data_IF_073899537736
#
_entry.id   IF_073899537736
#
_cell.length_a   1.000
_cell.length_b   1.000
_cell.length_c   1.000
_cell.angle_alpha   90.00
_cell.angle_beta   90.00
_cell.angle_gamma   90.00
#
_symmetry.space_group_name_H-M   'P 1'
#
loop_
_entity.id
_entity.type
_entity.pdbx_description
1 polymer ?
#
# COMPACT_ATOMS: atom_id res chain seq x y z
N UNK A 1 -5.14 37.07 -39.44
CA UNK A 1 -4.23 36.35 -39.14
C UNK A 1 -5.32 34.57 -39.34
N UNK A 2 -4.72 33.76 -39.75
CA UNK A 2 -5.59 32.41 -40.12
C UNK A 2 -5.41 31.87 -38.77
N UNK A 3 -6.64 31.35 -38.34
CA UNK A 3 -6.24 30.71 -37.08
C UNK A 3 -5.81 29.01 -37.75
N UNK A 4 -5.15 28.20 -37.03
CA UNK A 4 -5.09 27.01 -37.65
C UNK A 4 -6.24 26.08 -37.68
N UNK A 5 -6.66 25.82 -38.30
CA UNK A 5 -7.95 24.52 -38.61
C UNK A 5 -7.48 23.02 -37.74
N UNK A 6 -7.59 23.31 -36.58
CA UNK A 6 -7.64 21.95 -36.03
C UNK A 6 -9.10 20.84 -36.01
N UNK A 7 -8.87 19.86 -36.63
CA UNK A 7 -9.92 18.87 -36.48
C UNK A 7 -9.54 18.38 -34.89
N UNK A 8 -10.74 18.67 -34.68
CA UNK A 8 -11.18 18.25 -32.86
C UNK A 8 -11.24 16.11 -32.57
N UNK A 9 -10.45 16.11 -32.18
CA UNK A 9 -10.22 14.55 -32.09
C UNK A 9 -11.05 13.77 -31.03
N UNK A 10 -11.68 12.35 -31.21
CA UNK A 10 -12.86 11.66 -31.12
C UNK A 10 -11.85 11.74 -29.12
N UNK A 11 -13.31 11.49 -28.31
CA UNK A 11 -12.94 10.77 -27.38
C UNK A 11 -12.29 9.54 -27.08
N UNK A 12 -12.01 8.87 -25.99
CA UNK A 12 -11.03 8.19 -25.49
C UNK A 12 -11.84 7.39 -24.68
N UNK A 13 -12.20 6.06 -24.79
CA UNK A 13 -12.63 4.94 -24.04
C UNK A 13 -12.08 4.20 -23.15
N UNK A 14 -11.18 4.04 -21.93
CA UNK A 14 -9.91 3.19 -21.56
C UNK A 14 -11.01 2.51 -20.27
N UNK A 15 -11.75 1.30 -20.70
CA UNK A 15 -12.49 0.59 -20.20
C UNK A 15 -13.13 1.33 -19.00
N UNK A 16 -13.37 1.44 -17.81
CA UNK A 16 -13.97 2.45 -16.53
C UNK A 16 -14.27 3.87 -17.30
N UNK A 17 -12.89 4.33 -17.90
CA UNK A 17 -12.36 5.18 -17.91
C UNK A 17 -13.07 6.06 -19.09
N UNK A 18 -13.49 7.03 -19.24
CA UNK A 18 -13.88 8.17 -20.71
C UNK A 18 -13.59 9.34 -20.26
N UNK A 19 -12.78 9.67 -21.82
CA UNK A 19 -11.51 10.81 -21.43
C UNK A 19 -12.35 11.83 -22.94
N UNK A 20 -12.95 13.24 -22.53
CA UNK A 20 -13.49 13.91 -23.54
C UNK A 20 -13.14 14.88 -23.88
N UNK A 21 -13.26 15.77 -24.43
CA UNK A 21 -12.89 17.38 -24.74
C UNK A 21 -13.78 17.90 -24.50
N UNK A 22 -13.27 19.00 -23.25
CA UNK A 22 -14.16 20.26 -23.15
C UNK A 22 -13.91 21.46 -23.06
N UNK A 23 -13.27 21.66 -24.10
CA UNK A 23 -12.28 23.22 -24.49
C UNK A 23 -11.65 23.17 -25.66
N UNK A 24 -11.92 23.82 -26.46
CA UNK A 24 -10.84 24.25 -27.96
C UNK A 24 -9.43 24.05 -27.78
N UNK A 25 -8.41 23.94 -28.81
CA UNK A 25 -7.49 24.26 -28.35
C UNK A 25 -6.67 25.51 -28.21
N UNK A 26 -5.40 25.27 -27.38
CA UNK A 26 -4.80 26.54 -26.87
C UNK A 26 -3.82 26.91 -28.32
N UNK A 27 -2.84 27.51 -27.68
CA UNK A 27 -1.43 28.24 -28.41
C UNK A 27 -0.56 27.02 -29.00
N UNK A 28 -1.21 25.87 -28.04
CA UNK A 28 0.08 25.19 -28.37
C UNK A 28 -0.64 23.95 -29.12
N UNK A 29 -1.61 24.23 -29.52
CA UNK A 29 -2.71 22.70 -30.53
C UNK A 29 -3.17 22.33 -29.08
N UNK A 30 -2.95 21.85 -27.87
CA UNK A 30 -3.55 21.04 -26.67
C UNK A 30 -5.05 21.25 -26.48
N UNK A 31 -5.76 20.21 -26.36
CA UNK A 31 -7.01 20.51 -25.93
C UNK A 31 -7.17 20.19 -24.45
N UNK A 32 -8.24 20.93 -23.64
CA UNK A 32 -8.80 20.97 -22.45
C UNK A 32 -9.10 19.47 -22.32
N UNK A 33 -8.69 18.21 -21.70
CA UNK A 33 -9.61 17.10 -21.58
C UNK A 33 -10.18 16.78 -20.23
N UNK A 34 -10.70 16.18 -19.98
CA UNK A 34 -11.53 15.58 -18.81
C UNK A 34 -11.71 13.98 -18.50
N UNK A 35 -11.25 13.42 -17.85
CA UNK A 35 -11.25 12.00 -17.86
C UNK A 35 -12.65 12.01 -16.59
N UNK A 36 -13.05 10.81 -16.81
CA UNK A 36 -14.68 10.07 -16.01
C UNK A 36 -14.77 9.10 -15.29
N UNK A 37 -14.69 8.74 -14.25
CA UNK A 37 -14.57 7.48 -14.23
C UNK A 37 -16.27 6.30 -14.43
N UNK A 38 -16.57 5.54 -14.10
CA UNK A 38 -17.97 5.00 -14.48
C UNK A 38 -19.05 5.46 -13.37
N UNK A 39 -18.53 6.18 -12.25
CA UNK A 39 -19.10 7.02 -11.45
C UNK A 39 -19.60 8.22 -11.75
N UNK A 40 -19.15 8.67 -13.13
CA UNK A 40 -19.17 9.63 -13.55
C UNK A 40 -18.48 11.33 -12.95
N UNK A 41 -17.44 10.63 -11.69
CA UNK A 41 -16.75 11.86 -11.48
C UNK A 41 -15.69 11.82 -11.72
N UNK A 42 -15.26 13.18 -11.89
CA UNK A 42 -13.72 13.83 -12.44
C UNK A 42 -12.77 13.25 -11.85
N UNK A 43 -11.95 12.29 -12.36
CA UNK A 43 -10.70 11.92 -11.56
C UNK A 43 -9.61 12.13 -12.27
N UNK A 44 -9.81 13.20 -13.18
CA UNK A 44 -8.61 14.15 -14.18
C UNK A 44 -9.31 14.84 -15.13
N UNK A 45 -8.03 16.16 -15.30
CA UNK A 45 -8.19 17.21 -16.13
C UNK A 45 -7.21 17.69 -16.42
N UNK A 46 -6.55 18.45 -17.97
CA UNK A 46 -5.77 18.52 -18.49
C UNK A 46 -5.58 19.45 -19.30
N UNK A 47 -4.73 19.89 -19.75
CA UNK A 47 -4.46 20.80 -21.80
C UNK A 47 -3.41 19.62 -21.91
N UNK A 48 -4.09 19.00 -23.34
CA UNK A 48 -2.94 17.84 -23.75
C UNK A 48 -2.97 17.44 -24.92
N UNK A 49 -2.24 16.72 -25.67
CA UNK A 49 -2.91 16.16 -26.69
C UNK A 49 -3.36 14.95 -26.78
N UNK A 50 -4.04 14.27 -27.48
CA UNK A 50 -5.13 13.40 -28.06
C UNK A 50 -4.14 11.81 -27.23
N UNK A 51 -2.64 11.67 -27.36
CA UNK A 51 -2.02 10.43 -26.97
C UNK A 51 -1.78 10.64 -25.59
N UNK A 52 -1.54 12.30 -25.04
CA UNK A 52 -0.99 12.64 -23.65
C UNK A 52 -2.49 12.32 -22.80
N UNK A 53 -3.44 12.51 -23.27
CA UNK A 53 -4.82 12.33 -22.48
C UNK A 53 -4.77 10.64 -22.66
N UNK A 54 -4.57 10.04 -23.29
CA UNK A 54 -5.00 8.32 -23.38
C UNK A 54 -3.72 7.77 -22.13
N UNK A 55 -2.34 8.77 -22.41
CA UNK A 55 -1.10 7.96 -21.77
C UNK A 55 -1.56 8.64 -19.84
N UNK A 56 -2.15 9.63 -19.97
CA UNK A 56 -2.70 10.13 -18.09
C UNK A 56 -3.61 9.34 -18.05
N UNK A 57 -4.60 9.09 -18.73
CA UNK A 57 -5.48 8.62 -18.58
C UNK A 57 -5.94 7.02 -18.01
N UNK A 58 -4.80 6.34 -18.73
CA UNK A 58 -4.39 4.53 -18.51
C UNK A 58 -3.20 5.02 -16.88
N UNK A 59 -2.61 5.89 -16.87
CA UNK A 59 -1.78 6.27 -15.51
C UNK A 59 -3.31 6.81 -14.26
N UNK A 60 -4.29 6.95 -14.73
CA UNK A 60 -5.36 7.46 -13.59
C UNK A 60 -5.93 5.61 -13.16
N UNK A 61 -6.00 5.17 -14.46
CA UNK A 61 -6.50 3.65 -14.04
C UNK A 61 -5.71 2.90 -13.23
N UNK A 62 -4.34 2.64 -13.68
CA UNK A 62 -3.38 2.07 -13.08
C UNK A 62 -3.01 2.24 -11.35
N UNK A 63 -3.93 3.57 -10.92
CA UNK A 63 -4.03 3.83 -9.67
C UNK A 63 -4.50 3.47 -8.69
N UNK A 64 -4.32 2.54 -7.47
CA UNK A 64 -5.20 1.86 -6.32
C UNK A 64 -6.37 2.82 -6.78
N UNK A 65 -7.66 2.99 -6.37
CA UNK A 65 -8.82 3.76 -6.17
C UNK A 65 -8.68 3.84 -4.78
N UNK A 66 -8.59 5.24 -4.33
CA UNK A 66 -8.79 5.62 -2.63
C UNK A 66 -9.33 4.72 -2.16
N UNK A 67 -9.28 4.19 -1.07
CA UNK A 67 -10.30 3.14 -0.18
C UNK A 67 -11.21 4.40 0.58
N UNK A 68 -12.49 3.47 0.60
CA UNK A 68 -13.53 4.79 1.03
C UNK A 68 -13.37 4.49 2.21
N UNK A 69 -12.76 3.66 3.25
CA UNK A 69 -12.67 3.84 4.89
C UNK A 69 -11.96 5.35 5.26
N UNK A 70 -11.06 5.81 3.81
CA UNK A 70 -10.41 6.67 3.89
C UNK A 70 -11.19 8.31 4.16
N UNK A 71 -12.36 7.93 3.66
CA UNK A 71 -13.47 9.30 3.73
C UNK A 71 -13.94 9.16 5.21
N UNK A 72 -13.88 10.47 6.31
CA UNK A 72 -13.82 10.04 7.23
C UNK A 72 -12.76 10.45 8.42
N UNK A 73 -11.92 10.37 7.86
CA UNK A 73 -10.27 10.73 8.51
C UNK A 73 -10.39 12.06 8.65
N UNK A 74 -10.67 12.71 10.36
CA UNK A 74 -11.05 14.11 10.90
C UNK A 74 -9.12 14.60 11.09
N UNK A 75 -8.46 13.95 11.40
CA UNK A 75 -7.26 13.57 11.94
C UNK A 75 -5.90 13.43 11.34
N UNK A 76 -5.02 13.63 11.90
CA UNK A 76 -3.40 13.11 10.92
C UNK A 76 -2.96 11.76 11.82
N UNK A 77 -3.42 11.73 12.87
CA UNK A 77 -3.27 10.17 13.46
C UNK A 77 -4.51 9.16 12.78
N UNK A 78 -5.42 9.50 12.89
CA UNK A 78 -6.51 8.61 12.16
C UNK A 78 -5.93 8.49 10.68
N UNK A 79 -5.49 9.48 9.80
CA UNK A 79 -4.89 9.14 8.60
C UNK A 79 -3.53 8.14 8.47
N UNK A 80 -2.41 8.67 9.61
CA UNK A 80 -1.39 7.65 9.79
C UNK A 80 -1.92 6.12 9.56
N UNK A 81 -2.69 5.78 10.64
CA UNK A 81 -3.46 4.57 11.05
C UNK A 81 -4.15 4.24 9.52
N UNK A 82 -5.11 4.70 9.00
CA UNK A 82 -5.21 4.25 7.49
C UNK A 82 -4.74 3.79 6.90
N UNK A 83 -3.66 4.67 6.67
CA UNK A 83 -2.17 4.39 6.02
C UNK A 83 -1.74 3.13 5.90
N UNK A 84 -1.43 2.52 7.57
CA UNK A 84 -0.38 1.90 7.86
C UNK A 84 -1.80 1.00 7.71
N UNK A 85 -2.92 0.69 7.58
CA UNK A 85 -3.37 -0.68 7.79
C UNK A 85 -3.27 -0.83 6.16
N UNK A 86 -3.36 -0.20 5.49
CA UNK A 86 -3.27 -0.22 3.46
C UNK A 86 -2.20 -0.65 3.44
N UNK A 87 -0.64 -0.37 3.94
CA UNK A 87 0.31 -1.10 4.00
C UNK A 87 0.58 -2.80 4.79
N UNK A 88 -0.29 -3.24 5.78
CA UNK A 88 -0.14 -4.33 6.01
C UNK A 88 -0.72 -5.37 5.35
N UNK A 89 -1.75 -4.54 4.43
CA UNK A 89 -2.56 -5.56 3.89
C UNK A 89 -1.77 -5.86 2.40
N UNK A 90 -0.83 -5.24 2.07
CA UNK A 90 -0.04 -5.67 0.70
C UNK A 90 1.43 -6.64 0.82
N UNK A 91 0.36 -7.88 0.04
CA UNK A 91 1.19 -9.05 -0.12
C UNK A 91 2.44 -8.96 -0.45
N UNK A 92 3.19 -7.90 -0.90
CA UNK A 92 4.45 -7.52 -1.63
C UNK A 92 5.40 -7.04 -0.55
N UNK A 93 4.62 -6.53 0.28
CA UNK A 93 5.97 -6.15 1.95
C UNK A 93 5.61 -7.48 3.21
N UNK A 94 5.08 -8.48 3.26
CA UNK A 94 4.89 -9.29 3.69
C UNK A 94 6.51 -9.75 4.44
N UNK A 95 7.31 -9.63 5.09
CA UNK A 95 8.31 -10.12 5.94
C UNK A 95 8.25 -11.80 5.65
N UNK A 96 8.98 -12.41 4.73
CA UNK A 96 9.16 -13.77 4.67
C UNK A 96 9.72 -14.16 6.12
N UNK A 97 8.55 -15.13 6.90
CA UNK A 97 8.81 -15.19 8.09
C UNK A 97 10.29 -15.99 8.13
N UNK A 98 11.45 -15.59 8.84
CA UNK A 98 12.27 -16.05 8.76
C UNK A 98 12.56 -17.26 9.88
N UNK A 99 12.49 -18.51 9.87
CA UNK A 99 12.69 -19.68 10.39
C UNK A 99 13.78 -19.14 11.44
N UNK A 100 12.78 -18.78 13.21
CA UNK A 100 13.98 -18.40 13.74
C UNK A 100 14.44 -19.51 14.18
N UNK A 101 16.15 -18.94 14.14
CA UNK A 101 17.23 -19.71 14.35
C UNK A 101 17.04 -19.59 16.31
N UNK A 102 16.56 -20.74 17.07
CA UNK A 102 16.81 -20.80 18.10
C UNK A 102 18.48 -20.90 18.63
N UNK A 103 18.82 -20.12 18.75
CA UNK A 103 20.38 -19.49 19.62
C UNK A 103 19.51 -18.94 20.73
N UNK A 104 19.99 -19.64 21.70
CA UNK A 104 20.80 -18.86 23.12
C UNK A 104 19.95 -17.82 24.00
N UNK A 105 18.78 -18.83 24.66
CA UNK A 105 18.50 -18.10 25.64
C UNK A 105 17.63 -19.33 26.68
N UNK A 106 18.43 -20.47 26.80
CA UNK A 106 18.38 -21.59 27.69
C UNK A 106 19.68 -21.58 28.56
N UNK A 107 19.72 -20.76 29.15
CA UNK A 107 20.88 -20.66 29.78
C UNK A 107 21.09 -19.55 31.02
N UNK A 108 19.38 -19.61 32.12
CA UNK A 108 19.30 -19.05 33.37
C UNK A 108 18.23 -19.43 34.21
N UNK A 109 18.33 -21.49 33.90
CA UNK A 109 17.40 -21.93 34.93
C UNK A 109 18.49 -23.40 34.79
N UNK A 110 19.29 -23.25 35.34
CA UNK A 110 20.15 -24.89 35.99
C UNK A 110 21.33 -23.96 36.98
N UNK A 111 20.67 -24.02 38.46
CA UNK A 111 21.71 -23.30 39.24
C UNK A 111 20.76 -23.50 40.64
N UNK A 112 19.80 -24.61 40.90
CA UNK A 112 19.51 -24.53 42.48
C UNK A 112 19.05 -26.41 42.45
N UNK A 113 19.99 -26.90 43.25
CA UNK A 113 19.99 -28.33 43.29
C UNK A 113 21.23 -29.40 42.46
N UNK A 114 22.05 -29.43 43.48
CA UNK A 114 22.90 -30.11 43.58
C UNK A 114 23.92 -29.99 44.73
N UNK A 115 23.65 -29.32 45.87
CA UNK A 115 24.46 -29.49 46.90
C UNK A 115 24.77 -31.17 47.65
N UNK A 116 25.68 -31.66 47.10
CA UNK A 116 26.34 -32.71 48.15
C UNK A 116 25.52 -33.93 48.32
N UNK A 117 25.54 -34.93 47.80
CA UNK A 117 25.34 -35.96 48.25
C UNK A 117 27.14 -36.74 48.24
N UNK A 118 27.98 -36.88 49.07
CA UNK A 118 28.53 -38.07 49.60
C UNK A 118 29.64 -37.65 50.72
N UNK A 119 29.64 -38.85 51.38
CA UNK A 119 30.92 -39.08 52.67
C UNK A 119 30.18 -38.84 53.83
N UNK A 120 29.73 -40.42 54.93
CA UNK A 120 31.07 -41.23 54.96
C UNK A 120 30.01 -42.35 55.49
N UNK A 121 30.29 -43.60 55.20
CA UNK A 121 29.33 -44.39 55.66
C UNK A 121 29.36 -45.07 57.52
N UNK A 122 28.28 -45.41 58.18
CA UNK A 122 28.49 -46.27 59.38
C UNK A 122 27.13 -46.72 59.76
N UNK A 123 26.54 -47.77 59.64
CA UNK A 123 25.83 -48.66 60.42
C UNK A 123 26.95 -49.24 61.50
N UNK A 124 26.27 -49.69 62.52
CA UNK A 124 24.65 -50.26 63.30
C UNK A 124 23.87 -49.17 64.01
N UNK A 125 22.61 -49.81 63.99
CA UNK A 125 21.32 -51.51 64.13
C UNK A 125 20.93 -51.24 65.06
N UNK A 126 19.79 -51.35 64.95
CA UNK A 126 18.21 -51.97 65.73
C UNK A 126 18.49 -51.29 67.17
N UNK A 127 17.44 -50.81 67.80
CA UNK A 127 16.76 -51.10 69.17
C UNK A 127 16.50 -52.47 69.93
N UNK A 128 17.05 -52.39 70.96
CA UNK A 128 16.08 -53.36 72.00
C UNK A 128 16.65 -52.41 73.53
#
# INVERSE_FOLDING_TARGET
MNKPRYKRPAAIDLGDLHVSIVRGPNAEGRWYWRARDADRATVWTGWATRDEAAREGAAVLAKPKPNPAQRGVKTVGALIAAWLAVQDARLDISPRPTPATPHRAQRLLRHQGDAHRRHSARHPGVSS
#
